data_IF_612452880589
#
_entry.id   IF_612452880589
#
_cell.length_a   1.000
_cell.length_b   1.000
_cell.length_c   1.000
_cell.angle_alpha   90.00
_cell.angle_beta   90.00
_cell.angle_gamma   90.00
#
_symmetry.space_group_name_H-M   'P 1'
#
loop_
_entity.id
_entity.type
_entity.pdbx_description
1 polymer ?
#
# COMPACT_ATOMS: atom_id res chain seq x y z
N UNK A 1 15.37 -10.88 5.23
CA UNK A 1 13.92 -10.21 5.43
C UNK A 1 13.78 -9.55 3.58
N UNK A 2 13.17 -9.83 2.69
CA UNK A 2 12.76 -8.87 1.45
C UNK A 2 11.82 -7.99 2.27
N UNK A 3 12.26 -6.42 2.04
CA UNK A 3 11.12 -5.93 2.10
C UNK A 3 9.82 -5.77 0.68
N UNK A 4 8.90 -6.69 1.59
CA UNK A 4 7.46 -6.77 0.88
C UNK A 4 6.96 -5.35 0.65
N UNK A 5 7.27 -4.72 -0.44
CA UNK A 5 6.15 -3.94 -1.28
C UNK A 5 5.74 -4.49 -1.50
N UNK A 6 4.37 -3.56 -1.92
CA UNK A 6 2.79 -3.63 -2.82
C UNK A 6 3.34 -2.84 -4.07
N UNK A 7 2.46 -2.63 -5.43
CA UNK A 7 2.05 -1.99 -6.33
C UNK A 7 1.14 -0.79 -5.70
N UNK A 8 1.44 0.33 -5.99
CA UNK A 8 0.46 1.30 -5.61
C UNK A 8 -1.00 0.97 -6.35
N UNK A 9 -1.08 0.35 -6.96
CA UNK A 9 -2.43 0.18 -7.53
C UNK A 9 -2.84 -0.50 -7.27
N UNK A 10 -2.33 -1.74 -6.41
CA UNK A 10 -3.02 -2.64 -5.51
C UNK A 10 -3.53 -1.70 -4.40
N UNK A 11 -2.35 -0.61 -3.88
CA UNK A 11 -2.46 -0.26 -2.59
C UNK A 11 -4.16 0.67 -2.83
N UNK A 12 -4.34 1.00 -3.69
CA UNK A 12 -5.60 2.32 -4.17
C UNK A 12 -7.11 0.88 -3.65
N UNK A 13 -7.09 -0.12 -4.09
CA UNK A 13 -8.37 -1.07 -4.05
C UNK A 13 -8.40 -1.53 -2.41
N UNK A 14 -7.48 -1.63 -2.23
CA UNK A 14 -6.95 -1.84 -0.68
C UNK A 14 -7.20 -1.24 0.30
N UNK A 15 -7.50 -0.09 0.31
CA UNK A 15 -7.95 1.61 1.25
C UNK A 15 -9.04 1.41 1.21
N UNK A 16 -9.46 1.35 -0.39
CA UNK A 16 -11.37 1.57 -0.39
C UNK A 16 -11.96 0.83 0.45
N UNK A 17 -11.59 -0.86 -0.08
CA UNK A 17 -12.29 -1.49 1.02
C UNK A 17 -11.91 -1.81 2.67
N UNK A 18 -10.43 -1.29 2.80
CA UNK A 18 -10.72 -0.84 4.08
C UNK A 18 -11.38 -0.14 5.08
N UNK A 19 -11.60 0.91 4.06
CA UNK A 19 -12.42 2.33 4.41
C UNK A 19 -13.97 1.35 4.78
N UNK A 20 -14.44 0.15 3.50
CA UNK A 20 -16.02 0.12 3.69
C UNK A 20 -15.72 -0.89 5.26
N UNK A 21 -14.43 -1.69 5.57
CA UNK A 21 -14.42 -2.41 6.31
C UNK A 21 -14.59 -1.64 7.88
N UNK A 22 -13.58 -0.58 8.02
CA UNK A 22 -13.43 0.01 9.28
C UNK A 22 -15.19 0.94 9.41
N UNK A 23 -16.05 1.33 8.48
CA UNK A 23 -17.31 1.74 8.05
C UNK A 23 -18.20 0.83 8.86
N UNK A 24 -18.13 -0.69 8.28
CA UNK A 24 -18.57 -1.47 9.13
C UNK A 24 -18.31 -1.82 10.47
N UNK A 25 -17.27 -1.67 10.95
CA UNK A 25 -17.24 -1.66 12.36
C UNK A 25 -17.15 -1.02 13.34
N UNK A 26 -17.27 -0.15 12.96
CA UNK A 26 -17.51 1.68 14.22
C UNK A 26 -19.27 1.33 13.96
N UNK A 27 -20.04 0.75 12.86
CA UNK A 27 -21.10 0.43 13.11
C UNK A 27 -21.40 -0.41 14.35
N UNK A 28 -20.90 -1.52 14.63
CA UNK A 28 -21.20 -2.81 15.62
C UNK A 28 -21.52 -2.07 16.89
N UNK A 29 -21.01 -1.11 17.34
CA UNK A 29 -21.00 0.06 18.60
C UNK A 29 -22.40 0.50 18.60
N UNK A 30 -23.26 0.97 17.49
CA UNK A 30 -23.98 1.68 17.60
C UNK A 30 -25.16 0.50 17.17
N UNK A 31 -26.65 1.00 18.05
CA UNK A 31 -27.66 -0.40 17.58
C UNK A 31 -28.19 0.15 15.90
N UNK A 32 -27.72 0.87 15.04
CA UNK A 32 -28.67 1.68 14.02
C UNK A 32 -27.75 1.21 12.68
N UNK A 33 -26.66 0.42 12.23
CA UNK A 33 -26.14 0.04 11.43
C UNK A 33 -25.67 -1.09 10.88
N UNK A 34 -26.40 -1.37 9.80
CA UNK A 34 -26.63 -2.93 9.35
C UNK A 34 -24.96 -3.49 9.25
N UNK A 35 -25.07 -4.71 9.31
CA UNK A 35 -23.83 -5.76 9.82
C UNK A 35 -23.57 -5.89 8.13
N UNK A 36 -22.38 -6.19 7.53
CA UNK A 36 -21.82 -6.34 6.57
C UNK A 36 -22.49 -7.20 5.45
N UNK A 37 -23.62 -6.89 4.60
CA UNK A 37 -24.15 -8.29 4.02
C UNK A 37 -23.33 -9.36 3.35
N UNK A 38 -23.49 -10.47 3.24
CA UNK A 38 -22.42 -11.82 2.84
C UNK A 38 -21.87 -11.01 1.83
N UNK A 39 -20.25 -11.48 1.01
CA UNK A 39 -19.58 -11.33 -0.17
C UNK A 39 -21.19 -11.84 -1.36
N UNK A 40 -21.25 -10.70 -1.68
CA UNK A 40 -22.16 -10.77 -3.27
C UNK A 40 -21.45 -10.81 -4.44
N UNK A 41 -21.95 -10.37 -5.59
CA UNK A 41 -21.83 -9.38 -7.13
C UNK A 41 -21.10 -8.31 -6.76
N UNK A 42 -21.13 -7.46 -5.80
CA UNK A 42 -20.52 -6.27 -5.43
C UNK A 42 -19.40 -6.54 -4.76
N UNK A 43 -18.57 -7.47 -4.35
CA UNK A 43 -17.65 -7.84 -3.51
C UNK A 43 -16.91 -8.80 -4.33
N UNK A 44 -16.38 -8.38 -5.73
CA UNK A 44 -15.85 -8.65 -6.76
C UNK A 44 -13.84 -8.56 -6.62
N UNK A 45 -13.87 -7.83 -5.62
CA UNK A 45 -12.26 -7.51 -5.72
C UNK A 45 -11.49 -8.72 -5.16
N UNK A 46 -11.66 -9.42 -4.40
CA UNK A 46 -11.18 -11.08 -4.61
C UNK A 46 -10.85 -11.87 -5.60
N UNK A 47 -12.16 -11.69 -6.62
CA UNK A 47 -12.44 -12.51 -7.72
C UNK A 47 -11.47 -11.49 -9.11
N UNK A 48 -11.41 -10.84 -8.91
CA UNK A 48 -10.96 -9.74 -10.39
C UNK A 48 -9.72 -9.33 -9.84
N UNK A 49 -9.30 -9.00 -8.70
CA UNK A 49 -7.56 -8.41 -8.78
C UNK A 49 -6.61 -9.35 -8.11
N UNK A 50 -7.60 -10.85 -7.62
CA UNK A 50 -6.44 -11.11 -6.29
C UNK A 50 -6.48 -9.97 -4.98
N UNK A 51 -7.34 -9.49 -4.58
CA UNK A 51 -6.91 -8.47 -3.55
C UNK A 51 -7.98 -9.13 -2.45
N UNK A 52 -7.71 -8.57 -1.00
CA UNK A 52 -8.56 -9.12 0.46
C UNK A 52 -9.47 -7.94 0.00
N UNK A 53 -10.93 -8.37 -0.06
CA UNK A 53 -11.45 -8.14 -0.31
C UNK A 53 -11.89 -6.87 1.06
N UNK A 54 -13.34 -6.53 1.74
CA UNK A 54 -13.79 -5.78 2.71
C UNK A 54 -14.08 -6.77 3.96
N UNK A 55 -14.71 -8.11 3.50
CA UNK A 55 -14.73 -9.07 4.50
C UNK A 55 -13.80 -9.45 5.20
N UNK A 56 -12.76 -9.84 4.49
CA UNK A 56 -11.34 -10.39 4.59
C UNK A 56 -10.66 -9.52 5.79
N UNK A 57 -10.71 -8.19 4.89
CA UNK A 57 -9.98 -7.03 6.11
C UNK A 57 -10.69 -6.76 7.22
N UNK A 58 -12.30 -6.60 6.86
CA UNK A 58 -12.87 -6.83 8.58
C UNK A 58 -12.58 -7.95 10.03
N UNK A 59 -12.82 -9.33 8.95
CA UNK A 59 -12.37 -10.28 10.32
C UNK A 59 -11.10 -10.02 10.49
N UNK A 60 -9.70 -9.68 9.75
CA UNK A 60 -8.62 -9.03 10.68
C UNK A 60 -8.52 -7.54 11.36
N UNK A 61 -9.51 -6.83 11.15
CA UNK A 61 -9.90 -5.95 11.74
C UNK A 61 -10.69 -6.29 13.31
N UNK A 62 -11.85 -7.61 13.37
CA UNK A 62 -12.09 -7.73 14.60
C UNK A 62 -11.46 -8.82 15.26
N UNK A 63 -10.23 -9.35 14.62
CA UNK A 63 -9.21 -10.30 14.90
C UNK A 63 -8.46 -9.22 15.69
N UNK A 64 -8.29 -8.05 15.53
CA UNK A 64 -6.70 -7.39 15.75
C UNK A 64 -5.86 -7.84 15.36
N UNK A 65 -5.84 -8.37 13.91
CA UNK A 65 -4.79 -8.61 13.14
C UNK A 65 -4.19 -7.71 12.16
N UNK A 66 -3.10 -7.33 11.95
CA UNK A 66 -2.41 -6.68 10.51
C UNK A 66 -2.70 -7.36 9.55
N UNK A 67 -2.99 -7.10 8.38
CA UNK A 67 -2.83 -7.16 7.18
C UNK A 67 -1.46 -7.68 6.62
N UNK A 68 -1.33 -9.01 6.54
CA UNK A 68 -0.01 -9.51 5.85
C UNK A 68 0.23 -10.00 4.84
N UNK A 69 1.20 -9.22 4.17
CA UNK A 69 1.05 -9.26 2.41
C UNK A 69 1.05 -10.61 1.87
N UNK A 70 0.77 -11.94 2.64
CA UNK A 70 0.32 -13.50 1.72
C UNK A 70 -1.22 -13.29 1.52
N UNK A 71 -1.95 -12.15 2.03
CA UNK A 71 -3.25 -11.72 1.53
C UNK A 71 -3.44 -11.09 0.04
N UNK A 72 -2.91 -10.91 -0.59
CA UNK A 72 -2.47 -9.95 -1.57
C UNK A 72 -1.49 -11.31 -2.84
N UNK A 73 -2.37 -10.91 -4.07
CA UNK A 73 -1.86 -11.99 -5.10
C UNK A 73 -0.49 -11.71 -5.41
N UNK A 74 0.25 -12.42 -5.76
CA UNK A 74 2.31 -12.08 -6.09
C UNK A 74 2.13 -10.96 -6.90
N UNK A 75 1.14 -11.46 -7.92
CA UNK A 75 1.24 -10.16 -9.42
C UNK A 75 1.42 -9.04 -9.06
N UNK A 76 1.11 -8.11 -7.57
CA UNK A 76 0.90 -7.31 -7.45
C UNK A 76 2.20 -6.92 -6.14
N UNK A 77 3.20 -7.97 -5.81
CA UNK A 77 4.03 -7.97 -4.76
C UNK A 77 5.37 -7.57 -5.68
N UNK A 78 5.89 -6.79 -4.72
CA UNK A 78 7.55 -6.27 -5.67
C UNK A 78 8.56 -7.58 -5.34
N UNK A 79 9.02 -8.55 -6.43
CA UNK A 79 9.67 -8.84 -6.00
C UNK A 79 11.62 -8.76 -6.04
N UNK A 80 11.75 -7.57 -6.16
CA UNK A 80 12.91 -6.57 -5.46
C UNK A 80 12.51 -5.44 -5.01
N UNK A 81 13.27 -4.66 -4.23
CA UNK A 81 12.93 -3.65 -3.68
C UNK A 81 12.98 -2.39 -4.91
N UNK A 82 12.32 -0.96 -4.53
CA UNK A 82 12.29 -0.27 -5.66
C UNK A 82 13.79 0.36 -6.07
N UNK A 83 14.54 0.50 -4.62
CA UNK A 83 15.93 1.51 -4.34
C UNK A 83 16.74 0.21 -5.02
N UNK A 84 16.85 -0.91 -5.35
CA UNK A 84 17.90 -1.73 -5.13
C UNK A 84 18.74 -1.49 -6.82
N UNK A 85 17.65 -0.60 -7.84
CA UNK A 85 18.32 -0.46 -9.61
C UNK A 85 17.89 0.77 -9.49
N UNK A 86 17.77 1.85 -8.49
CA UNK A 86 17.56 2.88 -9.13
C UNK A 86 18.80 3.59 -9.38
N UNK A 87 19.40 4.37 -10.56
CA UNK A 87 20.63 4.40 -10.88
C UNK A 87 20.61 6.24 -10.40
N UNK A 88 19.12 6.67 -10.27
CA UNK A 88 19.41 7.99 -9.93
C UNK A 88 20.12 8.14 -8.37
N UNK A 89 19.67 7.48 -7.40
CA UNK A 89 19.70 7.05 -6.19
C UNK A 89 21.37 7.10 -5.74
N UNK A 90 22.39 5.97 -6.66
CA UNK A 90 23.83 6.40 -6.93
C UNK A 90 24.29 7.75 -7.61
N UNK A 91 23.75 8.87 -8.05
CA UNK A 91 24.42 9.51 -8.28
C UNK A 91 24.88 10.38 -6.99
N UNK A 92 26.29 10.66 -6.87
CA UNK A 92 27.01 11.04 -5.91
C UNK A 92 26.63 13.02 -6.06
N UNK A 93 26.30 13.53 -4.84
CA UNK A 93 26.43 14.95 -5.24
C UNK A 93 27.34 15.52 -5.74
N UNK A 94 27.68 16.51 -7.03
CA UNK A 94 28.80 16.88 -6.89
C UNK A 94 29.78 17.43 -6.07
N UNK A 95 31.40 17.34 -6.00
CA UNK A 95 32.11 17.61 -4.95
C UNK A 95 32.08 19.15 -4.36
N UNK A 96 31.53 19.43 -3.57
CA UNK A 96 31.50 21.41 -3.51
C UNK A 96 32.97 21.83 -4.08
N UNK A 97 33.01 22.65 -5.11
CA UNK A 97 34.41 23.04 -5.25
C UNK A 97 34.20 24.12 -4.43
N UNK A 98 35.29 24.87 -3.74
CA UNK A 98 35.47 26.27 -3.38
C UNK A 98 36.08 27.58 -4.38
N UNK A 99 34.92 28.24 -5.20
CA UNK A 99 34.63 29.31 -5.86
C UNK A 99 36.15 29.87 -6.37
N UNK A 100 37.26 29.71 -7.13
CA UNK A 100 37.85 30.37 -7.35
C UNK A 100 37.78 31.84 -8.26
N UNK A 101 37.28 32.55 -7.39
CA UNK A 101 36.53 34.08 -8.37
C UNK A 101 37.60 33.76 -9.36
N UNK A 102 36.64 34.78 -10.44
CA UNK A 102 36.53 35.54 -11.95
C UNK A 102 38.29 35.76 -11.96
N UNK A 103 38.94 35.23 -12.69
CA UNK A 103 40.62 35.99 -12.52
C UNK A 103 40.35 37.16 -12.99
N UNK A 104 40.75 38.38 -12.62
CA UNK A 104 41.14 40.06 -12.48
C UNK A 104 42.31 40.15 -13.60
N UNK A 105 41.61 40.60 -15.01
CA UNK A 105 42.45 41.29 -15.71
C UNK A 105 43.23 42.94 -15.44
N UNK A 106 44.68 42.33 -15.36
CA UNK A 106 45.41 43.39 -14.86
C UNK A 106 45.48 44.33 -16.63
#
# INVERSE_FOLDING_TARGET
ELPQSISLKAIQPIVREYCHALAAQSANGKPTKKPLKPCDVDCSVGDQYGLPCRHTIFRHLEEGKPLGIQIVHPYWRFSRRLDENDPWLHIQNPKTVVPRGRPRNS
#
